data_IF_654956966741
#
_entry.id   IF_654956966741
#
_cell.length_a   1.000
_cell.length_b   1.000
_cell.length_c   1.000
_cell.angle_alpha   90.00
_cell.angle_beta   90.00
_cell.angle_gamma   90.00
#
_symmetry.space_group_name_H-M   'P 1'
#
loop_
_entity.id
_entity.type
_entity.pdbx_description
1 polymer ?
#
# COMPACT_ATOMS: atom_id res chain seq x y z
N UNK A 1 -13.10 -9.37 -5.71
CA UNK A 1 -12.88 -9.87 -4.35
C UNK A 1 -13.30 -8.81 -3.38
N UNK A 2 -14.14 -9.02 -2.26
CA UNK A 2 -14.43 -8.03 -1.53
C UNK A 2 -14.30 -8.35 -0.16
N UNK A 3 -13.61 -7.09 0.54
CA UNK A 3 -13.27 -6.73 2.29
C UNK A 3 -14.71 -7.18 2.74
N UNK A 4 -14.09 -7.93 4.26
CA UNK A 4 -15.44 -8.04 5.26
C UNK A 4 -15.21 -6.73 6.38
N UNK A 5 -16.27 -6.61 7.13
CA UNK A 5 -15.97 -5.87 7.89
C UNK A 5 -15.27 -6.23 9.34
N UNK A 6 -15.19 -7.67 9.39
CA UNK A 6 -14.01 -7.91 10.08
C UNK A 6 -12.93 -8.03 9.69
N UNK A 7 -12.10 -8.32 8.27
CA UNK A 7 -11.05 -7.99 8.21
C UNK A 7 -10.46 -6.63 7.85
N UNK A 8 -11.69 -5.61 7.43
CA UNK A 8 -11.80 -4.03 7.50
C UNK A 8 -10.94 -3.58 8.86
N UNK A 9 -11.28 -4.08 9.74
CA UNK A 9 -11.25 -3.69 11.21
C UNK A 9 -10.00 -3.83 11.38
N UNK A 10 -9.90 -5.18 11.52
CA UNK A 10 -8.46 -5.82 11.30
C UNK A 10 -7.52 -4.73 10.90
N UNK A 11 -7.22 -4.58 9.45
CA UNK A 11 -6.27 -3.79 8.93
C UNK A 11 -6.48 -2.11 9.37
N UNK A 12 -7.97 -1.69 9.79
CA UNK A 12 -7.87 -0.08 10.39
C UNK A 12 -7.40 -0.76 11.65
N UNK A 13 -7.08 -0.94 12.48
CA UNK A 13 -6.44 -1.29 13.41
C UNK A 13 -5.16 -1.56 13.47
N UNK A 14 -4.61 -2.35 12.68
CA UNK A 14 -3.02 -2.57 12.42
C UNK A 14 -2.27 -0.76 12.02
N UNK A 15 -2.89 -0.26 11.23
CA UNK A 15 -2.75 1.12 10.84
C UNK A 15 -2.63 2.02 11.66
N UNK A 16 -3.71 1.73 12.62
CA UNK A 16 -3.85 2.35 13.59
C UNK A 16 -2.31 2.59 14.97
N UNK A 17 -2.18 1.43 14.97
CA UNK A 17 -0.98 0.80 15.98
C UNK A 17 0.62 1.36 15.03
N UNK A 18 0.50 1.45 14.01
CA UNK A 18 1.74 2.34 13.40
C UNK A 18 1.74 3.72 13.05
N UNK A 19 0.92 4.40 13.36
CA UNK A 19 0.94 5.73 13.60
C UNK A 19 2.46 6.56 13.89
N UNK A 20 2.89 6.08 14.76
CA UNK A 20 3.24 6.77 16.39
C UNK A 20 4.59 6.35 15.33
N UNK A 21 4.63 5.10 14.35
CA UNK A 21 6.08 4.98 14.23
C UNK A 21 6.30 5.67 12.58
N UNK A 22 5.32 6.17 11.79
CA UNK A 22 5.22 5.91 10.41
C UNK A 22 6.38 6.16 9.42
N UNK A 23 6.85 7.10 10.30
CA UNK A 23 8.60 7.72 9.55
C UNK A 23 9.29 6.64 9.40
N UNK A 24 9.46 6.20 10.41
CA UNK A 24 10.47 4.69 10.59
C UNK A 24 10.12 3.85 9.59
N UNK A 25 8.87 3.56 9.77
CA UNK A 25 7.96 2.11 9.22
C UNK A 25 8.09 2.62 8.00
N UNK A 26 7.89 3.87 7.38
CA UNK A 26 7.82 4.14 5.50
C UNK A 26 9.64 4.08 5.20
N UNK A 27 10.21 4.36 5.91
CA UNK A 27 11.51 3.35 5.35
C UNK A 27 12.29 2.62 5.21
N UNK A 28 11.59 1.51 5.88
CA UNK A 28 11.73 -0.03 6.77
C UNK A 28 11.35 -0.31 4.86
N UNK A 29 9.87 -0.25 4.27
CA UNK A 29 9.28 -0.36 3.33
C UNK A 29 9.73 0.19 1.79
N UNK A 30 10.30 1.07 2.25
CA UNK A 30 11.45 1.58 0.64
C UNK A 30 12.38 0.65 0.84
N UNK A 31 13.01 -0.07 2.04
CA UNK A 31 14.36 -0.83 1.60
C UNK A 31 14.10 -1.50 0.98
N UNK A 32 12.62 -2.61 1.72
CA UNK A 32 12.25 -3.84 1.15
C UNK A 32 11.87 -3.15 0.34
N UNK A 33 11.23 -2.28 -0.56
CA UNK A 33 10.46 -2.29 -1.81
C UNK A 33 12.18 -2.01 -3.19
N UNK A 34 13.02 -1.66 -2.49
CA UNK A 34 14.01 -1.51 -4.00
C UNK A 34 14.99 -2.75 -3.35
N UNK A 35 15.19 -3.44 -2.16
CA UNK A 35 15.55 -4.88 -2.78
C UNK A 35 15.13 -5.47 -3.66
N UNK A 36 13.76 -5.67 -3.22
CA UNK A 36 12.94 -6.30 -4.21
C UNK A 36 12.97 -5.96 -5.42
N UNK A 37 12.54 -4.58 -6.00
CA UNK A 37 12.93 -3.89 -6.80
C UNK A 37 13.58 -2.89 -7.26
N UNK A 38 14.87 -3.03 -7.56
CA UNK A 38 15.74 -2.23 -7.55
C UNK A 38 15.40 -1.34 -8.65
N UNK A 39 14.94 -1.41 -9.49
CA UNK A 39 14.47 -0.34 -10.83
C UNK A 39 13.77 0.76 -10.30
N UNK A 40 12.82 0.32 -9.61
CA UNK A 40 11.84 1.17 -8.96
C UNK A 40 12.57 2.61 -7.98
N UNK A 41 13.90 2.54 -7.76
CA UNK A 41 14.76 3.29 -7.13
C UNK A 41 14.70 4.50 -7.64
N UNK A 42 15.00 4.84 -9.14
CA UNK A 42 15.37 5.26 -9.71
C UNK A 42 14.11 6.89 -10.20
N UNK A 43 13.27 6.10 -9.95
CA UNK A 43 11.43 6.66 -10.11
C UNK A 43 11.13 7.95 -8.90
N UNK A 44 11.62 7.35 -7.53
CA UNK A 44 11.75 8.48 -5.65
C UNK A 44 12.83 9.41 -6.08
N UNK A 45 12.82 10.72 -6.15
CA UNK A 45 13.31 12.25 -5.75
C UNK A 45 13.88 11.40 -4.05
N UNK A 46 15.11 12.46 -4.05
CA UNK A 46 15.70 12.23 -2.97
C UNK A 46 15.10 12.07 -1.08
N UNK A 47 14.01 12.80 -1.61
CA UNK A 47 13.24 12.92 0.02
C UNK A 47 12.59 11.62 -0.16
N UNK A 48 12.76 11.03 0.69
CA UNK A 48 12.43 9.22 0.70
C UNK A 48 11.02 9.86 2.14
N UNK A 49 11.74 10.72 2.84
CA UNK A 49 10.96 10.69 4.40
C UNK A 49 9.67 11.39 3.68
N UNK A 50 9.86 12.56 3.42
CA UNK A 50 8.44 13.30 2.57
C UNK A 50 7.45 12.69 1.42
N UNK A 51 7.89 11.55 1.16
CA UNK A 51 7.31 10.41 0.20
C UNK A 51 6.83 9.23 0.76
N UNK A 52 7.77 9.05 2.15
CA UNK A 52 7.03 8.34 3.18
C UNK A 52 5.25 8.36 4.23
N UNK A 53 6.02 9.51 4.08
CA UNK A 53 4.41 10.34 4.66
C UNK A 53 3.11 10.35 3.65
N UNK A 54 3.51 10.72 2.36
CA UNK A 54 2.55 11.06 1.33
C UNK A 54 1.95 9.08 1.63
N UNK A 55 2.54 8.31 1.29
CA UNK A 55 2.23 6.84 0.82
C UNK A 55 1.57 6.46 2.45
N UNK A 56 1.94 6.48 3.23
CA UNK A 56 1.16 6.44 4.74
C UNK A 56 -0.33 6.87 4.72
N UNK A 57 -0.40 8.29 4.55
CA UNK A 57 -1.48 8.80 4.54
C UNK A 57 -2.60 8.69 3.37
N UNK A 58 -1.63 8.34 2.05
CA UNK A 58 -3.00 7.60 1.33
C UNK A 58 -3.52 6.15 1.23
N UNK A 59 -2.54 5.41 2.03
CA UNK A 59 -2.97 3.96 2.33
C UNK A 59 -4.04 4.18 3.65
N UNK A 60 -3.92 5.29 5.08
CA UNK A 60 -5.09 5.37 5.40
C UNK A 60 -5.91 6.12 5.19
N UNK A 61 -6.52 6.91 4.32
CA UNK A 61 -7.66 7.53 3.51
C UNK A 61 -8.30 6.11 2.96
N UNK A 62 -7.38 5.25 2.01
CA UNK A 62 -8.15 4.32 1.48
C UNK A 62 -8.76 3.23 2.18
N UNK A 63 -7.60 2.42 3.14
CA UNK A 63 -8.57 1.60 4.17
C UNK A 63 -9.53 2.38 4.96
N UNK A 64 -9.84 3.38 5.08
CA UNK A 64 -11.08 3.84 5.79
C UNK A 64 -12.04 4.00 5.18
N UNK A 65 -11.76 4.01 3.79
CA UNK A 65 -13.36 3.77 3.09
C UNK A 65 -13.35 2.57 2.05
N UNK A 66 -12.24 1.39 2.16
CA UNK A 66 -12.36 0.52 1.08
C UNK A 66 -13.53 -0.31 0.87
N UNK A 67 -14.53 -0.23 1.90
CA UNK A 67 -15.65 -1.02 1.69
C UNK A 67 -16.57 0.05 0.67
N UNK A 68 -16.42 1.05 0.30
CA UNK A 68 -16.61 1.95 -0.56
C UNK A 68 -16.24 2.57 -1.49
N UNK A 69 -16.68 1.52 -2.65
CA UNK A 69 -15.38 1.66 -4.47
C UNK A 69 -15.40 3.54 -5.13
N UNK A 70 -17.11 3.69 -4.65
CA UNK A 70 -17.83 4.55 -5.84
C UNK A 70 -17.13 5.72 -4.94
N UNK A 71 -16.55 5.94 -3.32
CA UNK A 71 -16.13 7.02 -3.06
C UNK A 71 -14.41 7.16 -3.45
N UNK A 72 -13.95 5.96 -3.46
CA UNK A 72 -12.85 6.29 -3.67
C UNK A 72 -12.35 6.43 -5.43
N UNK A 73 -13.43 5.89 -6.00
CA UNK A 73 -13.60 5.72 -7.96
C UNK A 73 -12.50 7.02 -8.28
N UNK A 74 -12.60 8.25 -7.80
CA UNK A 74 -11.92 9.59 -8.40
C UNK A 74 -10.50 9.01 -7.88
N UNK A 75 -10.30 8.70 -6.29
CA UNK A 75 -8.91 8.70 -6.67
C UNK A 75 -7.87 7.95 -6.60
N UNK A 76 -8.72 6.93 -6.79
CA UNK A 76 -8.21 5.67 -7.40
C UNK A 76 -7.67 5.78 -9.06
N UNK A 77 -8.16 6.16 -9.51
CA UNK A 77 -7.87 7.19 -10.76
C UNK A 77 -6.89 8.02 -11.25
N UNK A 78 -6.68 8.98 -9.60
CA UNK A 78 -5.80 9.91 -9.77
C UNK A 78 -4.22 9.56 -9.41
N UNK A 79 -4.21 8.46 -8.83
CA UNK A 79 -3.63 7.28 -7.77
C UNK A 79 -2.98 6.68 -9.00
N UNK A 80 -3.52 6.09 -9.79
CA UNK A 80 -3.61 5.06 -11.32
C UNK A 80 -2.50 6.08 -11.88
N UNK A 81 -3.15 7.28 -12.63
CA UNK A 81 -2.91 8.07 -13.60
C UNK A 81 -1.22 8.67 -13.15
N UNK A 82 -1.21 8.80 -12.05
CA UNK A 82 -0.08 9.32 -11.64
C UNK A 82 1.23 7.98 -11.47
N UNK A 83 0.93 6.69 -10.94
CA UNK A 83 2.20 5.72 -11.13
C UNK A 83 1.91 5.57 -12.88
N UNK A 84 1.51 5.26 -13.53
CA UNK A 84 1.76 5.52 -14.62
C UNK A 84 2.46 6.30 -15.17
N UNK A 85 2.22 7.72 -14.81
CA UNK A 85 3.28 9.02 -15.82
C UNK A 85 4.26 8.78 -15.12
N UNK A 86 4.85 8.48 -13.99
CA UNK A 86 6.19 8.10 -13.44
C UNK A 86 6.71 6.77 -13.94
N UNK A 87 5.97 5.71 -14.62
CA UNK A 87 6.30 4.52 -15.40
C UNK A 87 6.40 3.46 -14.23
N UNK A 88 5.28 3.63 -13.63
CA UNK A 88 5.20 2.27 -12.55
C UNK A 88 4.38 1.07 -13.42
N UNK A 89 5.04 0.20 -13.50
CA UNK A 89 4.27 -1.02 -14.23
C UNK A 89 3.11 -1.98 -13.60
N UNK A 90 2.06 -2.40 -13.75
CA UNK A 90 1.44 -3.50 -13.18
C UNK A 90 1.93 -4.35 -12.16
N UNK A 91 3.22 -5.22 -13.04
CA UNK A 91 4.14 -5.60 -12.39
C UNK A 91 4.35 -5.24 -11.09
N UNK A 92 5.22 -4.04 -10.67
CA UNK A 92 5.60 -3.57 -9.90
C UNK A 92 4.75 -3.38 -8.51
N UNK A 93 3.26 -3.64 -8.65
CA UNK A 93 2.61 -3.99 -7.36
C UNK A 93 2.88 -5.51 -6.33
N UNK A 94 3.25 -6.55 -7.01
CA UNK A 94 3.78 -7.41 -6.69
C UNK A 94 5.10 -7.52 -5.41
N UNK A 95 6.22 -6.58 -6.13
CA UNK A 95 7.19 -6.39 -4.86
C UNK A 95 6.28 -5.28 -3.61
N UNK A 96 5.65 -4.27 -4.17
CA UNK A 96 5.20 -3.17 -3.33
C UNK A 96 4.03 -4.09 -1.72
N UNK A 97 3.65 -4.69 -2.58
CA UNK A 97 2.56 -5.65 -2.00
C UNK A 97 3.80 -6.45 -0.79
N UNK A 98 4.49 -7.20 -1.21
CA UNK A 98 5.78 -8.17 -0.28
C UNK A 98 6.47 -6.64 0.83
N UNK A 99 6.59 -6.05 -0.38
CA UNK A 99 7.42 -4.69 0.73
C UNK A 99 6.27 -4.55 1.99
N UNK A 100 5.45 -3.99 1.74
CA UNK A 100 4.39 -3.53 2.70
C UNK A 100 4.23 -5.03 4.24
N UNK A 101 4.33 -6.26 3.29
CA UNK A 101 3.53 -7.48 4.21
C UNK A 101 4.97 -7.49 5.28
N UNK A 102 6.17 -7.00 4.89
CA UNK A 102 7.32 -7.26 5.53
C UNK A 102 7.27 -6.07 6.27
N UNK A 103 6.74 -5.48 6.04
CA UNK A 103 6.90 -3.91 7.36
C UNK A 103 5.88 -4.05 8.22
N UNK A 104 4.86 -4.61 7.87
CA UNK A 104 4.12 -4.98 9.08
C UNK A 104 4.64 -6.01 10.07
N UNK A 105 4.65 -7.33 9.35
CA UNK A 105 5.42 -8.05 10.19
C UNK A 105 6.13 -7.71 11.03
N UNK A 106 7.40 -6.56 10.58
CA UNK A 106 8.57 -6.39 11.36
C UNK A 106 8.05 -5.27 12.56
N UNK A 107 6.91 -4.63 12.36
CA UNK A 107 6.63 -3.75 12.78
C UNK A 107 5.81 -4.18 14.20
N UNK A 108 4.97 -5.48 13.51
CA UNK A 108 4.02 -6.10 14.84
C UNK A 108 4.35 -7.31 15.75
N UNK A 109 5.81 -7.94 14.57
CA UNK A 109 6.11 -9.14 15.15
C UNK A 109 4.79 -10.25 15.13
N UNK A 110 4.94 -11.07 16.60
CA UNK A 110 3.88 -12.14 16.53
C UNK A 110 2.88 -11.74 16.70
N UNK A 111 2.42 -10.38 17.04
CA UNK A 111 1.37 -9.84 16.38
C UNK A 111 0.22 -10.28 15.08
N UNK A 112 0.83 -9.99 14.12
CA UNK A 112 1.16 -9.96 12.76
C UNK A 112 0.60 -11.36 12.69
N UNK A 113 -0.50 -11.83 12.83
CA UNK A 113 -0.92 -13.34 12.96
C UNK A 113 -1.22 -13.38 10.93
N UNK A 114 -1.25 -15.11 10.97
CA UNK A 114 -1.55 -15.07 9.57
C UNK A 114 -3.03 -14.63 8.96
N UNK A 115 -3.91 -14.58 9.95
CA UNK A 115 -5.37 -14.16 9.44
C UNK A 115 -5.23 -11.88 9.29
N UNK A 116 -4.27 -11.51 10.08
CA UNK A 116 -3.84 -10.16 9.88
C UNK A 116 -3.37 -9.71 8.21
N UNK A 117 -2.21 -10.87 8.05
CA UNK A 117 -1.53 -10.68 6.98
C UNK A 117 -2.92 -11.18 5.57
N UNK A 118 -3.55 -12.15 5.90
CA UNK A 118 -4.66 -12.56 4.83
C UNK A 118 -5.51 -11.36 4.27
N UNK A 119 -5.88 -10.44 5.56
CA UNK A 119 -6.62 -9.76 5.63
C UNK A 119 -5.75 -8.58 4.96
N UNK A 120 -4.48 -8.03 5.04
CA UNK A 120 -3.93 -7.21 4.29
C UNK A 120 -3.79 -7.44 3.10
N UNK A 121 -3.17 -8.59 2.55
CA UNK A 121 -3.12 -8.81 1.04
C UNK A 121 -4.31 -8.37 0.24
N UNK A 122 -5.42 -9.30 1.11
CA UNK A 122 -6.80 -9.00 0.61
C UNK A 122 -7.47 -7.54 0.01
N UNK A 123 -6.64 -6.36 0.86
CA UNK A 123 -6.91 -4.97 1.61
C UNK A 123 -5.81 -4.37 0.06
N UNK A 124 -4.49 -4.81 0.24
CA UNK A 124 -3.93 -4.92 -1.28
C UNK A 124 -4.52 -4.85 -2.26
N UNK A 125 -4.37 -5.98 -2.78
CA UNK A 125 -5.20 -6.59 -3.77
C UNK A 125 -6.80 -5.66 -4.37
N UNK A 126 -7.24 -5.66 -3.38
CA UNK A 126 -8.37 -4.18 -3.98
C UNK A 126 -8.16 -3.04 -4.37
N UNK A 127 -6.91 -2.48 -3.71
CA UNK A 127 -6.53 -1.16 -3.93
C UNK A 127 -5.61 -0.87 -5.02
N UNK A 128 -4.71 -2.49 -5.27
CA UNK A 128 -4.07 -1.76 -6.75
C UNK A 128 -4.66 -2.52 -7.89
N UNK A 129 -5.88 -3.16 -7.54
CA UNK A 129 -6.57 -3.71 -8.91
C UNK A 129 -7.57 -2.59 -9.31
N UNK A 130 -7.75 -2.09 -8.45
CA UNK A 130 -8.72 -0.55 -8.33
C UNK A 130 -7.43 0.33 -9.05
N UNK A 131 -6.60 1.04 -8.54
CA UNK A 131 -5.33 1.92 -9.53
C UNK A 131 -4.90 1.21 -11.03
N UNK A 132 -4.87 0.22 -10.96
CA UNK A 132 -4.37 -0.20 -12.33
C UNK A 132 -5.54 -0.45 -13.84
N UNK A 133 -6.78 -1.07 -12.71
CA UNK A 133 -7.99 -0.62 -13.76
C UNK A 133 -8.07 0.30 -14.02
N UNK A 134 -8.44 1.32 -13.44
CA UNK A 134 -8.82 2.87 -13.35
C UNK A 134 -8.01 4.16 -13.78
N UNK A 135 -6.28 3.46 -13.88
CA UNK A 135 -5.41 4.46 -14.00
C UNK A 135 -5.11 3.92 -15.99
N UNK A 136 -5.66 3.14 -16.31
CA UNK A 136 -5.19 2.38 -17.94
C UNK A 136 -3.87 1.90 -17.38
N UNK A 137 -3.39 1.39 -16.47
CA UNK A 137 -2.04 0.59 -16.10
C UNK A 137 -1.70 -0.82 -16.93
N UNK A 138 -0.99 -1.20 -18.28
CA UNK A 138 -0.82 -1.85 -18.94
C UNK A 138 0.47 -2.71 -17.95
N UNK A 139 0.55 -4.10 -18.52
CA UNK A 139 1.32 -4.68 -18.13
C UNK A 139 3.04 -4.22 -18.32
#
# INVERSE_FOLDING_TARGET
MSITEHELRMVQACLDRLRDDFDTRSMYFYDALFTRAPHLKSMFRDDLAGQGMKFMSTLDTIVLKLDNEDALASRYKGLGDMHATIGVEAADFEPMEEALIDTMRDALGDDFTPELETAWRKAYAIVSENMIRRGGMTR
#
